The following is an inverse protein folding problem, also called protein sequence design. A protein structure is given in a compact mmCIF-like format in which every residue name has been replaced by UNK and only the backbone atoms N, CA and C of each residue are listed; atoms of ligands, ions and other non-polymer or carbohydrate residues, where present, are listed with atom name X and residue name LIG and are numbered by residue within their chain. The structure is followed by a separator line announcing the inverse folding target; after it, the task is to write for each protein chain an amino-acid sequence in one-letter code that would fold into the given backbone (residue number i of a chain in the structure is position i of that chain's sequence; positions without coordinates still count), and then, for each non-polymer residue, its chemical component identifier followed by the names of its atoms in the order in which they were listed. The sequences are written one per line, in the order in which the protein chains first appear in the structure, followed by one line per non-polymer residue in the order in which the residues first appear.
data_IF_659297223398
#
_entry.id   IF_659297223398
#
_cell.length_a   1.000
_cell.length_b   1.000
_cell.length_c   1.000
_cell.angle_alpha   90.00
_cell.angle_beta   90.00
_cell.angle_gamma   90.00
#
_symmetry.space_group_name_H-M   'P 1'
#
loop_
_entity.id
_entity.type
_entity.pdbx_description
1 polymer ?
#
# COMPACT_ATOMS: atom_id res chain seq x y z
N UNK A 1 -21.47 -5.20 1.07
CA UNK A 1 -21.09 -5.99 0.63
C UNK A 1 -20.09 -5.79 -0.81
N UNK A 2 -20.27 -4.60 -1.37
CA UNK A 2 -19.43 -4.92 -2.03
C UNK A 2 -17.83 -4.54 -2.11
N UNK A 3 -17.56 -3.87 -0.70
CA UNK A 3 -16.39 -3.29 -0.29
C UNK A 3 -15.68 -4.26 0.25
N UNK A 4 -16.26 -5.02 1.16
CA UNK A 4 -15.60 -6.95 1.19
C UNK A 4 -14.89 -7.37 -0.37
N UNK A 5 -15.23 -7.10 -0.58
CA UNK A 5 -15.57 -8.19 -2.34
C UNK A 5 -14.26 -7.95 -2.62
N UNK A 6 -13.98 -5.99 -3.06
CA UNK A 6 -12.88 -5.47 -3.47
C UNK A 6 -11.69 -5.97 -2.88
N UNK A 7 -11.59 -6.03 -1.29
CA UNK A 7 -10.27 -6.17 -0.35
C UNK A 7 -10.43 -7.78 -0.60
N UNK A 8 -10.91 -8.59 -1.15
CA UNK A 8 -10.73 -10.16 -1.16
C UNK A 8 -9.86 -10.35 -2.45
N UNK A 9 -9.59 -9.62 -3.57
CA UNK A 9 -8.97 -9.50 -4.21
C UNK A 9 -7.92 -9.37 -3.78
N UNK A 10 -7.33 -8.71 -2.61
CA UNK A 10 -5.63 -8.56 -2.08
C UNK A 10 -5.73 -9.53 -0.81
N UNK A 11 -6.25 -10.71 -1.36
CA UNK A 11 -6.68 -11.52 0.05
C UNK A 11 -4.86 -12.46 0.83
N UNK A 12 -4.00 -12.02 -0.02
CA UNK A 12 -2.54 -12.19 0.07
C UNK A 12 -1.78 -11.65 1.09
N UNK A 13 -2.50 -10.14 0.36
CA UNK A 13 -1.91 -8.93 1.40
C UNK A 13 -2.80 -8.48 2.78
N UNK A 14 -4.35 -9.10 2.75
CA UNK A 14 -4.91 -9.58 4.48
C UNK A 14 -4.21 -10.57 5.36
N UNK A 15 -3.84 -11.66 4.83
CA UNK A 15 -3.13 -12.65 5.61
C UNK A 15 -1.93 -12.43 5.85
N UNK A 16 -0.88 -11.49 4.79
CA UNK A 16 0.41 -10.38 5.53
C UNK A 16 -0.10 -9.69 7.01
N UNK A 17 -1.21 -9.25 6.91
CA UNK A 17 -1.97 -8.03 7.65
C UNK A 17 -2.06 -9.42 9.07
N UNK A 18 -2.48 -10.19 8.84
CA UNK A 18 -2.70 -10.90 9.59
C UNK A 18 -1.79 -11.66 10.43
N UNK A 19 -1.06 -12.70 9.54
CA UNK A 19 0.74 -12.27 9.96
C UNK A 19 1.08 -11.73 11.10
N UNK A 20 0.96 -10.19 10.64
CA UNK A 20 2.01 -9.42 11.27
C UNK A 20 1.15 -8.81 13.20
N UNK A 21 -0.31 -9.00 12.86
CA UNK A 21 -1.22 -8.92 13.88
C UNK A 21 -0.81 -9.95 15.11
N UNK A 22 -0.77 -11.00 14.46
CA UNK A 22 -0.21 -12.07 15.72
C UNK A 22 1.27 -12.18 15.86
N UNK A 23 2.08 -11.61 15.11
CA UNK A 23 3.41 -11.32 15.68
C UNK A 23 3.24 -9.97 16.32
N UNK A 24 2.39 -9.09 16.52
CA UNK A 24 2.13 -7.92 16.95
C UNK A 24 1.53 -7.98 18.47
N UNK A 25 0.82 -8.74 18.68
CA UNK A 25 -0.15 -9.08 19.48
C UNK A 25 0.65 -10.16 20.48
N UNK A 26 1.14 -11.37 20.12
CA UNK A 26 1.51 -12.29 20.69
C UNK A 26 3.19 -12.23 20.90
N UNK A 27 3.74 -11.18 20.27
CA UNK A 27 5.47 -11.24 20.61
C UNK A 27 5.57 -10.02 20.85
N UNK A 28 4.28 -9.00 21.42
CA UNK A 28 4.85 -7.96 21.85
C UNK A 28 5.65 -7.04 20.69
N UNK A 29 5.63 -7.34 19.01
CA UNK A 29 6.29 -6.62 18.31
C UNK A 29 5.54 -5.22 18.05
N UNK A 30 5.65 -4.22 18.56
CA UNK A 30 5.40 -2.85 18.61
C UNK A 30 5.59 -2.32 16.54
N UNK A 31 7.04 -2.82 15.94
CA UNK A 31 7.07 -2.89 14.39
C UNK A 31 6.15 -3.51 13.83
N UNK A 32 5.77 -4.73 13.93
CA UNK A 32 4.60 -5.46 13.79
C UNK A 32 3.21 -4.77 13.66
N UNK A 33 3.27 -4.07 14.32
CA UNK A 33 1.46 -3.89 14.72
C UNK A 33 1.51 -2.84 13.95
N UNK A 34 2.63 -1.98 13.69
CA UNK A 34 2.86 -0.63 12.37
C UNK A 34 2.83 -0.72 11.48
N UNK A 35 2.91 -2.08 11.28
CA UNK A 35 3.17 -2.53 10.06
C UNK A 35 2.01 -2.91 9.12
N UNK A 36 1.11 -3.69 10.30
CA UNK A 36 -0.53 -3.81 10.37
C UNK A 36 -1.25 -2.76 9.89
N UNK A 37 -1.03 -1.23 10.55
CA UNK A 37 -1.90 0.04 10.11
C UNK A 37 -1.40 0.56 8.96
N UNK A 38 -0.27 0.38 8.26
CA UNK A 38 0.41 0.43 7.13
C UNK A 38 -0.51 -0.47 6.20
N UNK A 39 -1.01 -1.69 6.26
CA UNK A 39 -1.29 -2.70 5.28
C UNK A 39 -2.71 -2.05 5.18
N UNK A 40 -3.52 -2.16 6.40
CA UNK A 40 -4.60 -1.63 6.17
C UNK A 40 -5.52 -0.65 5.67
N UNK A 41 -4.37 0.63 6.54
CA UNK A 41 -4.56 1.92 5.35
C UNK A 41 -4.25 1.78 4.33
N UNK A 42 -3.76 1.00 3.60
CA UNK A 42 -3.23 0.69 1.65
C UNK A 42 -4.59 0.38 0.97
N UNK A 43 -4.88 -1.03 1.84
CA UNK A 43 -6.35 -1.06 1.62
C UNK A 43 -7.67 -0.50 1.48
N UNK A 44 -7.99 0.22 2.64
CA UNK A 44 -9.16 1.18 3.30
C UNK A 44 -8.95 2.50 1.84
N UNK A 45 -7.50 2.73 1.65
CA UNK A 45 -7.55 3.83 0.57
C UNK A 45 -8.23 3.80 -0.89
N UNK A 46 -7.26 1.99 -1.33
CA UNK A 46 -8.38 1.43 -2.61
C UNK A 46 -9.94 1.38 -2.34
N UNK A 47 -10.36 0.99 -1.25
CA UNK A 47 -11.58 0.35 -0.93
C UNK A 47 -12.24 1.45 -1.27
N UNK A 48 -11.82 2.63 -0.34
CA UNK A 48 -12.90 4.06 0.02
C UNK A 48 -13.78 4.14 -1.16
N UNK A 49 -14.78 4.53 -1.00
CA UNK A 49 -16.01 5.56 -1.87
C UNK A 49 -15.40 6.95 -1.98
N UNK A 50 -14.94 7.41 -1.34
CA UNK A 50 -14.76 9.01 -0.41
C UNK A 50 -13.94 9.31 -2.39
N UNK A 51 -13.92 10.70 -2.13
CA UNK A 51 -12.55 10.96 -3.63
C UNK A 51 -11.70 11.67 -2.52
N UNK A 52 -10.36 11.52 -3.17
CA UNK A 52 -9.15 12.05 -2.46
C UNK A 52 -9.14 13.36 -3.94
N UNK A 53 -9.77 13.50 -4.72
CA UNK A 53 -10.09 14.79 -5.43
C UNK A 53 -8.58 14.11 -6.63
N UNK A 54 -9.06 15.01 -7.48
CA UNK A 54 -8.79 15.03 -9.14
C UNK A 54 -7.61 15.79 -9.68
N UNK A 55 -6.24 16.32 -8.70
CA UNK A 55 -5.76 17.24 -8.55
C UNK A 55 -4.21 16.35 -9.13
N UNK A 56 -3.80 16.80 -10.66
CA UNK A 56 -3.11 15.81 -11.71
C UNK A 56 -1.62 16.40 -10.59
N UNK A 57 -1.09 17.64 -10.13
CA UNK A 57 -0.05 18.48 -9.64
C UNK A 57 0.22 17.30 -8.31
N UNK A 58 -0.87 16.76 -7.25
CA UNK A 58 -1.00 16.23 -6.06
C UNK A 58 -0.98 14.58 -6.29
N UNK A 59 -0.98 14.43 -7.33
CA UNK A 59 -1.20 12.61 -7.73
C UNK A 59 0.37 12.64 -8.43
N UNK A 60 1.08 13.80 -9.34
CA UNK A 60 2.18 13.10 -9.80
C UNK A 60 3.12 12.89 -8.68
N UNK A 61 2.92 14.12 -7.54
CA UNK A 61 3.82 14.61 -6.60
C UNK A 61 3.63 13.00 -5.55
N UNK A 62 2.79 12.52 -5.31
CA UNK A 62 2.33 11.48 -4.52
C UNK A 62 3.33 10.34 -4.81
N UNK A 63 3.04 9.91 -6.41
CA UNK A 63 3.31 9.06 -7.55
C UNK A 63 4.79 8.99 -7.30
N UNK A 64 5.57 10.12 -7.62
CA UNK A 64 7.19 10.65 -7.54
C UNK A 64 7.24 9.94 -6.02
N UNK A 65 6.74 10.26 -4.85
CA UNK A 65 7.42 9.79 -3.30
C UNK A 65 7.44 8.32 -3.44
N UNK A 66 5.94 7.79 -3.77
CA UNK A 66 5.66 6.43 -4.00
C UNK A 66 7.18 5.62 -4.47
N UNK A 67 7.63 6.44 -5.43
CA UNK A 67 8.45 5.55 -6.42
C UNK A 67 9.71 5.96 -5.91
N UNK A 68 10.29 6.66 -5.43
CA UNK A 68 11.65 7.09 -4.46
C UNK A 68 11.25 5.96 -3.34
N UNK A 69 10.14 5.75 -2.60
CA UNK A 69 10.24 4.66 -1.82
C UNK A 69 10.59 3.02 -2.17
N UNK A 70 9.81 3.03 -3.30
CA UNK A 70 9.82 1.30 -4.00
C UNK A 70 11.70 1.35 -3.99
N UNK A 71 11.99 2.15 -4.47
CA UNK A 71 13.57 2.14 -5.10
C UNK A 71 14.33 1.88 -3.59
N UNK A 72 14.24 2.37 -2.68
CA UNK A 72 14.83 2.11 -1.14
C UNK A 72 14.34 0.89 -0.53
N UNK A 73 12.90 0.20 -0.95
CA UNK A 73 12.36 -0.58 -0.56
C UNK A 73 12.80 -1.87 -0.86
N UNK A 74 13.66 -1.88 -2.16
CA UNK A 74 14.01 -2.90 -3.40
C UNK A 74 15.04 -4.30 -2.91
N UNK A 75 16.17 -3.75 -1.70
CA UNK A 75 16.73 -4.19 -0.92
C UNK A 75 16.38 -5.21 0.01
N UNK A 76 15.09 -5.05 0.11
CA UNK A 76 13.99 -5.76 1.45
C UNK A 76 12.78 -6.75 0.52
N UNK A 77 12.85 -7.42 -0.63
CA UNK A 77 11.72 -7.38 -1.81
C UNK A 77 12.10 -9.32 -1.42
N UNK A 78 13.40 -9.68 -1.31
CA UNK A 78 13.42 -10.94 -0.43
C UNK A 78 13.02 -11.21 1.30
N UNK A 79 13.13 -10.41 1.95
CA UNK A 79 12.73 -10.48 3.10
C UNK A 79 11.32 -10.61 3.31
N UNK A 80 10.40 -9.37 2.39
CA UNK A 80 9.06 -9.00 2.65
C UNK A 80 8.73 -9.23 1.27
N UNK A 81 8.53 -10.10 1.03
CA UNK A 81 8.23 -10.56 -0.68
C UNK A 81 6.48 -10.30 -1.38
N UNK A 82 5.50 -10.74 0.03
CA UNK A 82 4.44 -10.26 -0.56
C UNK A 82 3.83 -8.71 -0.10
N UNK A 83 4.45 -8.31 0.92
CA UNK A 83 4.80 -6.60 1.08
C UNK A 83 4.98 -5.56 -0.09
N UNK A 84 6.46 -6.49 -0.80
CA UNK A 84 6.85 -5.64 -1.60
C UNK A 84 6.07 -5.47 -3.18
N UNK A 85 5.86 -6.98 -3.18
CA UNK A 85 5.24 -7.25 -4.61
C UNK A 85 4.08 -5.92 -5.33
N UNK A 86 3.05 -6.25 -3.84
CA UNK A 86 1.57 -5.47 -4.19
C UNK A 86 2.25 -3.62 -3.25
N UNK A 87 3.26 -3.01 -2.96
CA UNK A 87 4.14 -1.98 -3.41
C UNK A 87 4.22 -1.61 -4.68
N UNK A 88 4.69 -2.89 -5.57
CA UNK A 88 5.31 -2.40 -6.77
C UNK A 88 3.70 -2.64 -8.34
N UNK A 89 2.71 -3.37 -7.47
CA UNK A 89 1.88 -3.54 -8.18
C UNK A 89 0.73 -2.38 -8.16
N UNK A 90 0.54 -1.75 -6.87
CA UNK A 90 0.22 -0.47 -6.43
C UNK A 90 0.86 0.30 -6.93
N UNK A 91 1.72 0.78 -7.21
CA UNK A 91 3.06 1.84 -8.12
C UNK A 91 2.81 1.93 -9.46
N UNK A 92 2.76 0.71 -9.82
CA UNK A 92 2.22 0.24 -11.37
C UNK A 92 0.64 1.18 -11.83
N UNK A 93 -0.29 0.55 -11.01
CA UNK A 93 -1.50 0.92 -11.14
C UNK A 93 -1.74 2.55 -11.01
N UNK A 94 -1.02 3.12 -10.25
CA UNK A 94 -0.87 4.65 -9.94
C UNK A 94 -0.71 5.09 -10.97
N UNK A 95 0.66 4.62 -12.06
CA UNK A 95 1.24 4.86 -12.77
C UNK A 95 0.66 5.22 -14.20
N UNK A 96 -0.44 4.14 -14.49
CA UNK A 96 -1.23 4.15 -15.43
C UNK A 96 -2.77 5.17 -15.16
N UNK A 97 -2.89 5.19 -14.45
CA UNK A 97 -4.20 5.99 -13.84
C UNK A 97 -3.78 7.42 -14.22
N UNK A 98 -2.33 7.57 -14.03
CA UNK A 98 -2.21 9.07 -13.92
C UNK A 98 -1.82 9.31 -15.60
N UNK A 99 -1.45 8.12 -16.57
CA UNK A 99 -1.50 8.59 -17.90
C UNK A 99 -2.41 9.07 -18.62
N UNK A 100 -4.00 7.77 -18.36
CA UNK A 100 -5.31 8.05 -18.71
C UNK A 100 -5.88 9.29 -17.86
N UNK A 101 -5.21 10.13 -16.99
CA UNK A 101 -5.84 10.82 -16.19
C UNK A 101 -7.42 10.50 -15.25
N UNK A 102 -7.20 9.76 -14.76
CA UNK A 102 -7.48 9.34 -13.45
C UNK A 102 -6.74 9.72 -12.29
N UNK A 103 -7.00 10.50 -12.05
CA UNK A 103 -5.85 11.13 -10.82
C UNK A 103 -6.53 10.50 -9.55
N UNK A 104 -7.45 10.64 -9.38
CA UNK A 104 -7.94 10.43 -8.06
C UNK A 104 -7.64 8.56 -8.05
N UNK A 105 -7.87 7.65 -8.72
CA UNK A 105 -7.65 6.19 -8.94
C UNK A 105 -5.68 6.67 -8.59
N UNK A 106 -4.71 7.45 -9.06
CA UNK A 106 -3.48 7.12 -9.18
C UNK A 106 -3.29 8.03 -7.94
N UNK A 107 -3.71 8.86 -6.89
CA UNK A 107 -3.67 9.04 -5.89
C UNK A 107 -4.24 7.64 -4.80
N UNK A 108 -4.80 7.15 -5.22
CA UNK A 108 -5.46 6.00 -3.96
C UNK A 108 -4.35 5.09 -3.89
N UNK A 109 -4.03 4.47 -5.49
CA UNK A 109 -2.86 3.61 -5.58
C UNK A 109 -1.44 4.35 -5.58
N UNK A 110 -1.50 5.46 -5.17
CA UNK A 110 0.03 5.79 -5.04
C UNK A 110 0.42 6.01 -3.55
N UNK A 111 -0.83 6.37 -2.16
CA UNK A 111 -0.97 6.16 -1.38
C UNK A 111 -0.82 4.47 -0.74
N UNK A 112 -1.56 3.94 -1.50
CA UNK A 112 -1.29 2.43 -1.09
C UNK A 112 0.07 1.85 -1.08
N UNK A 113 0.59 2.21 -2.13
CA UNK A 113 2.19 2.03 -2.49
C UNK A 113 2.98 2.24 -1.39
N UNK A 114 2.85 4.09 -1.44
CA UNK A 114 3.79 4.66 -0.51
C UNK A 114 3.37 4.01 1.12
N UNK A 115 2.38 3.41 1.45
CA UNK A 115 2.11 2.79 2.77
C UNK A 115 2.83 1.16 2.95
N UNK A 116 2.53 0.68 1.87
CA UNK A 116 3.20 -0.79 1.66
C UNK A 116 4.80 -0.48 1.93
N UNK A 117 5.46 1.18 1.14
CA UNK A 117 6.83 0.57 1.29
C UNK A 117 6.89 1.27 2.66
N UNK A 118 6.44 2.10 3.22
CA UNK A 118 6.81 2.47 4.90
C UNK A 118 6.35 1.14 5.62
N UNK A 119 5.21 0.49 5.43
CA UNK A 119 5.66 -1.09 6.52
C UNK A 119 6.83 -1.72 6.12
N UNK A 120 7.77 -2.22 4.92
CA UNK A 120 8.76 -2.77 4.82
C UNK A 120 10.14 -1.86 5.26
N UNK A 121 10.16 -0.90 5.59
CA UNK A 121 10.95 0.22 6.53
C UNK A 121 10.43 0.10 8.12
N UNK A 122 9.40 -0.21 8.08
CA UNK A 122 9.25 -0.44 10.12
C UNK A 122 9.76 -1.87 10.51
N UNK A 123 9.50 -2.61 9.18
CA UNK A 123 9.68 -4.44 9.78
C UNK A 123 11.08 -4.43 9.28
N UNK A 124 11.67 -4.00 8.59
CA UNK A 124 13.17 -3.56 8.75
C UNK A 124 14.01 -4.69 10.18
#
# INVERSE_FOLDING_TARGET
MLYLKKIAIYEELLLEAERLLEEGCERGNAKSLKGVERVISSLEAIASPEPLGENRLIASKRLKKAGILLNETKRYAKKHPTLYAYQLLFYHVARENLKVKDYEYALKYSFASYNLGRAILELR
#
